data_IF_956049206610
#
_entry.id   IF_956049206610
#
_cell.length_a   1.000
_cell.length_b   1.000
_cell.length_c   1.000
_cell.angle_alpha   90.00
_cell.angle_beta   90.00
_cell.angle_gamma   90.00
#
_symmetry.space_group_name_H-M   'P 1'
#
loop_
_entity.id
_entity.type
_entity.pdbx_description
1 polymer ?
#
# COMPACT_ATOMS: atom_id res chain seq x y z
N UNK A 1 0.27 8.51 -11.91
CA UNK A 1 1.61 8.27 -11.57
C UNK A 1 1.88 8.42 -10.22
N UNK A 2 2.68 8.29 -9.13
CA UNK A 2 2.04 8.50 -7.52
C UNK A 2 3.37 9.21 -7.31
N UNK A 3 3.89 10.08 -8.16
CA UNK A 3 5.26 10.96 -8.08
C UNK A 3 4.35 12.32 -7.26
N UNK A 4 2.93 12.24 -8.20
CA UNK A 4 2.12 13.44 -7.18
C UNK A 4 1.85 13.28 -6.06
N UNK A 5 1.60 12.07 -5.57
CA UNK A 5 0.83 11.86 -4.45
C UNK A 5 2.66 11.85 -2.98
N UNK A 6 3.50 11.43 -3.38
CA UNK A 6 4.51 11.48 -2.26
C UNK A 6 5.52 12.93 -2.48
N UNK A 7 5.04 14.02 -3.19
CA UNK A 7 6.11 15.31 -3.35
C UNK A 7 5.78 15.74 -2.19
N UNK A 8 4.80 15.85 -1.46
CA UNK A 8 5.04 16.31 -0.16
C UNK A 8 5.40 15.85 1.56
N UNK A 9 5.61 14.09 1.21
CA UNK A 9 5.78 13.45 2.43
C UNK A 9 7.27 13.61 2.53
N UNK A 10 7.51 14.27 3.99
CA UNK A 10 8.95 14.41 4.44
C UNK A 10 8.44 14.82 5.85
N UNK A 11 9.86 13.80 6.29
CA UNK A 11 9.57 13.39 7.64
C UNK A 11 10.29 12.35 7.97
N UNK A 12 10.74 11.90 9.17
CA UNK A 12 11.39 10.80 10.21
C UNK A 12 10.58 9.16 9.57
N UNK A 13 8.98 9.37 9.45
CA UNK A 13 8.12 8.22 9.01
C UNK A 13 7.31 8.90 8.22
N UNK A 14 7.24 8.17 6.79
CA UNK A 14 6.33 8.11 5.83
C UNK A 14 5.55 6.94 5.41
N UNK A 15 5.05 5.98 6.47
CA UNK A 15 4.72 4.80 6.20
C UNK A 15 3.57 5.25 5.91
N UNK A 16 2.22 4.20 5.38
CA UNK A 16 0.97 4.15 5.33
C UNK A 16 0.25 4.11 6.98
N UNK A 17 0.82 2.99 7.63
CA UNK A 17 0.84 3.37 9.60
C UNK A 17 0.51 4.05 9.73
N UNK A 18 1.94 4.98 9.69
CA UNK A 18 2.33 6.50 10.24
C UNK A 18 0.69 7.20 10.17
N UNK A 19 0.39 7.37 8.54
CA UNK A 19 -0.91 8.77 8.19
C UNK A 19 -2.10 8.07 8.77
N UNK A 20 -2.56 6.24 8.78
CA UNK A 20 -3.75 6.19 9.38
C UNK A 20 -3.59 5.88 10.38
N UNK A 21 -2.74 5.92 11.74
CA UNK A 21 -2.72 6.73 12.70
C UNK A 21 -3.13 7.52 13.28
N UNK A 22 -2.66 9.07 12.40
CA UNK A 22 -2.77 10.21 12.23
C UNK A 22 -4.34 10.40 12.10
N UNK A 23 -5.21 9.43 11.11
CA UNK A 23 -6.29 9.58 10.92
C UNK A 23 -6.82 10.53 9.28
N UNK A 24 -5.14 10.22 8.97
CA UNK A 24 -5.49 10.58 7.35
C UNK A 24 -5.31 9.49 6.84
N UNK A 25 -6.26 10.00 6.07
CA UNK A 25 -6.61 9.03 4.23
C UNK A 25 -6.00 9.31 3.29
N UNK A 26 -4.90 8.90 2.81
CA UNK A 26 -3.89 8.90 1.99
C UNK A 26 -4.13 8.90 0.44
N UNK A 27 -3.69 9.01 -0.41
CA UNK A 27 -4.39 8.60 -1.91
C UNK A 27 -3.76 7.16 -2.22
N UNK A 28 -3.05 6.50 -1.19
CA UNK A 28 -2.79 5.08 -1.43
C UNK A 28 -4.20 4.29 -0.86
N UNK A 29 -4.85 4.68 0.07
CA UNK A 29 -6.06 4.46 1.19
C UNK A 29 -6.92 4.43 -0.01
N UNK A 30 -7.21 5.55 -0.84
CA UNK A 30 -8.24 6.14 -0.82
C UNK A 30 -8.40 5.01 -2.57
N UNK A 31 -6.89 4.87 -3.05
CA UNK A 31 -6.99 4.20 -4.55
C UNK A 31 -7.41 2.98 -4.09
N UNK A 32 -7.05 1.78 -2.85
CA UNK A 32 -6.93 0.43 -2.32
C UNK A 32 -8.78 0.64 -2.36
N UNK A 33 -9.12 1.35 -0.85
CA UNK A 33 -10.66 1.40 -0.73
C UNK A 33 -11.93 1.40 -2.14
N UNK A 34 -11.05 2.73 -3.88
CA UNK A 34 -11.93 2.20 -4.48
C UNK A 34 -11.62 0.81 -5.17
N UNK A 35 -10.47 0.02 -5.42
CA UNK A 35 -10.35 -0.96 -5.68
C UNK A 35 -11.07 -1.97 -5.57
N UNK A 36 -11.05 -2.17 -4.02
CA UNK A 36 -11.67 -2.94 -3.00
C UNK A 36 -13.13 -2.82 -3.04
N UNK A 37 -13.68 -1.63 -3.80
CA UNK A 37 -15.03 -1.71 -3.31
C UNK A 37 -15.53 -1.50 -1.78
N UNK A 38 -14.48 -0.78 -1.23
CA UNK A 38 -14.97 -1.00 0.41
C UNK A 38 -14.89 0.70 0.80
N UNK A 39 -15.47 0.62 2.02
CA UNK A 39 -15.06 2.48 2.61
C UNK A 39 -13.39 3.07 2.86
N UNK A 40 -13.49 3.96 2.44
CA UNK A 40 -11.53 4.21 2.69
C UNK A 40 -11.38 4.47 4.33
N UNK A 41 -12.40 4.82 5.05
CA UNK A 41 -12.29 4.73 6.64
C UNK A 41 -12.01 3.27 7.27
N UNK A 42 -12.81 2.36 6.44
CA UNK A 42 -12.58 0.72 6.76
C UNK A 42 -11.30 0.70 6.68
N UNK A 43 -10.17 1.01 5.81
CA UNK A 43 -8.98 0.89 5.04
C UNK A 43 -7.92 1.09 6.02
N UNK A 44 -8.19 2.71 6.27
CA UNK A 44 -7.52 3.40 7.10
C UNK A 44 -7.59 2.80 8.69
N UNK A 45 -8.89 2.47 8.91
CA UNK A 45 -8.77 1.95 10.15
C UNK A 45 -7.87 0.25 10.46
N UNK A 46 -7.79 -0.64 9.54
CA UNK A 46 -7.56 -1.59 9.69
C UNK A 46 -5.86 -1.57 9.22
N UNK A 47 -5.54 -0.34 8.98
CA UNK A 47 -3.55 0.32 8.36
C UNK A 47 -3.94 0.25 10.15
N UNK A 48 -4.09 1.11 10.51
CA UNK A 48 -4.24 1.48 11.73
C UNK A 48 -3.77 1.13 13.55
N UNK A 49 -4.83 -0.40 12.82
CA UNK A 49 -4.49 -1.74 13.93
C UNK A 49 -3.65 -2.70 13.22
N UNK A 50 -3.01 -2.18 12.06
CA UNK A 50 -2.19 -3.30 11.84
C UNK A 50 -2.47 -4.78 11.03
N UNK A 51 -3.63 -4.61 10.95
CA UNK A 51 -4.87 -5.58 10.43
C UNK A 51 -4.48 -6.16 8.87
N UNK A 52 -4.19 -4.59 8.01
CA UNK A 52 -4.08 -4.40 6.96
C UNK A 52 -2.61 -3.69 6.40
N UNK A 53 -1.95 -4.09 5.80
CA UNK A 53 -0.64 -3.11 5.18
C UNK A 53 -0.88 -2.26 3.28
N UNK A 54 -0.39 -1.64 3.11
CA UNK A 54 -0.19 -1.46 1.62
C UNK A 54 1.23 -1.10 1.55
N UNK A 55 1.68 -2.04 0.75
CA UNK A 55 2.98 -2.05 0.98
C UNK A 55 3.44 -1.36 -1.03
N UNK A 56 3.67 0.29 -0.47
CA UNK A 56 3.54 1.15 -1.23
C UNK A 56 4.99 1.80 -1.15
N UNK A 57 5.97 1.75 -1.27
CA UNK A 57 7.84 2.06 -0.94
C UNK A 57 7.48 3.74 -1.82
N UNK A 58 8.14 4.83 -1.35
CA UNK A 58 7.88 6.16 -1.86
C UNK A 58 8.89 6.18 -3.17
N UNK A 59 9.50 5.34 -3.52
CA UNK A 59 10.35 5.54 -4.66
C UNK A 59 9.90 4.70 -5.55
N UNK A 60 8.72 3.63 -5.30
CA UNK A 60 8.36 2.70 -6.38
C UNK A 60 7.22 3.19 -7.03
N UNK A 61 7.41 4.93 -8.15
CA UNK A 61 6.53 5.19 -8.64
C UNK A 61 5.53 5.41 -9.59
N UNK A 62 5.84 3.93 -10.46
CA UNK A 62 4.68 3.13 -11.22
C UNK A 62 3.99 2.17 -10.23
N UNK A 63 4.32 2.25 -8.98
CA UNK A 63 3.18 0.76 -8.52
C UNK A 63 1.87 1.70 -8.11
N UNK A 64 0.86 0.27 -8.67
CA UNK A 64 -0.67 0.60 -8.79
C UNK A 64 -1.25 -0.43 -7.24
N UNK A 65 -1.06 1.23 -6.61
CA UNK A 65 -1.14 0.33 -5.00
C UNK A 65 -2.53 -0.53 -5.42
N UNK A 66 -2.19 -1.43 -3.87
CA UNK A 66 -3.27 -2.71 -3.04
C UNK A 66 -2.89 -2.60 -1.94
N UNK A 67 -3.77 -3.22 -1.21
CA UNK A 67 -3.91 -3.88 0.35
C UNK A 67 -3.29 -5.22 0.42
N UNK A 68 -3.32 -5.91 1.28
CA UNK A 68 -3.34 -6.92 1.98
C UNK A 68 -3.42 -6.69 3.36
N UNK A 69 -4.28 -7.74 3.58
CA UNK A 69 -4.69 -7.97 5.05
C UNK A 69 -6.80 -8.43 5.19
N UNK A 70 -6.78 -8.34 6.30
CA UNK A 70 -8.44 -8.75 6.36
C UNK A 70 -8.99 -7.59 6.15
N UNK A 71 -10.49 -8.05 5.62
CA UNK A 71 -11.56 -7.17 4.85
C UNK A 71 -11.45 -7.20 3.31
N UNK A 72 -10.08 -7.56 2.63
CA UNK A 72 -10.11 -7.60 1.59
C UNK A 72 -9.80 -8.84 0.77
N UNK A 73 -10.26 -8.71 -0.69
CA UNK A 73 -10.04 -9.94 -1.65
C UNK A 73 -8.63 -10.46 -1.39
N UNK A 74 -8.65 -11.91 -1.49
CA UNK A 74 -7.14 -12.70 -1.08
C UNK A 74 -5.99 -12.48 -2.44
N UNK A 75 -5.06 -12.40 -1.70
CA UNK A 75 -4.08 -11.70 -2.85
C UNK A 75 -3.09 -12.71 -3.16
N UNK A 76 -2.59 -13.35 -4.40
CA UNK A 76 -1.58 -14.04 -4.36
C UNK A 76 -0.30 -13.44 -4.78
N UNK A 77 1.13 -14.26 -4.68
CA UNK A 77 2.55 -13.68 -4.97
C UNK A 77 2.99 -14.73 -5.96
N UNK A 78 3.93 -14.76 -6.48
CA UNK A 78 4.37 -15.04 -7.70
C UNK A 78 6.09 -14.61 -7.68
N UNK A 79 6.86 -15.60 -7.19
CA UNK A 79 8.06 -15.60 -6.99
C UNK A 79 9.00 -15.54 -8.37
N UNK A 80 9.85 -14.78 -9.41
CA UNK A 80 10.51 -14.74 -9.84
C UNK A 80 11.90 -14.37 -9.79
N UNK A 81 12.81 -14.76 -10.60
CA UNK A 81 14.35 -14.73 -9.97
C UNK A 81 15.35 -15.82 -10.56
N UNK A 82 16.43 -14.85 -11.02
CA UNK A 82 17.30 -15.67 -11.89
C UNK A 82 18.50 -16.86 -10.73
N UNK A 83 18.55 -17.60 -10.92
CA UNK A 83 19.44 -18.39 -10.41
C UNK A 83 20.71 -19.17 -11.18
N UNK A 84 22.02 -19.12 -10.79
CA UNK A 84 23.12 -19.46 -11.58
C UNK A 84 23.28 -20.91 -12.12
N UNK A 85 22.44 -22.27 -12.20
CA UNK A 85 22.25 -22.91 -12.58
C UNK A 85 21.05 -23.27 -13.45
N UNK A 86 19.85 -22.28 -13.82
CA UNK A 86 18.63 -21.78 -14.64
C UNK A 86 18.38 -20.42 -14.27
N UNK A 87 18.31 -19.19 -15.24
CA UNK A 87 17.34 -18.53 -15.65
C UNK A 87 18.29 -17.91 -16.89
N UNK A 88 17.21 -16.94 -17.68
CA UNK A 88 18.03 -16.29 -19.06
C UNK A 88 18.36 -14.92 -18.80
#
# INVERSE_FOLDING_TARGET
MRSGWTKGRKGACVTQMHYARQGIVTEEIAYVAKREDLPAELIREEVARGRLIIPANIHHHRLEPMGIGIALRCKINANIGNSPVCSN
#
